data_IF_258166403794
#
_entry.id   IF_258166403794
#
_cell.length_a   1.000
_cell.length_b   1.000
_cell.length_c   1.000
_cell.angle_alpha   90.00
_cell.angle_beta   90.00
_cell.angle_gamma   90.00
#
_symmetry.space_group_name_H-M   'P 1'
#
loop_
_entity.id
_entity.type
_entity.pdbx_description
1 polymer ?
#
# COMPACT_ATOMS: atom_id res chain seq x y z
N UNK A 1 -8.41 2.78 -11.75
CA UNK A 1 -8.09 3.36 -10.77
C UNK A 1 -7.28 2.10 -9.89
N UNK A 2 -6.21 2.62 -9.02
CA UNK A 2 -4.76 1.99 -8.26
C UNK A 2 -6.77 2.11 -7.31
N UNK A 3 -5.56 0.81 -6.82
CA UNK A 3 -6.09 0.18 -5.31
C UNK A 3 -5.01 -0.38 -4.72
N UNK A 4 -4.90 -0.49 -3.29
CA UNK A 4 -4.12 -0.71 -2.39
C UNK A 4 -4.28 -2.19 -1.76
N UNK A 5 -5.01 -2.91 -2.19
CA UNK A 5 -5.40 -4.18 -1.63
C UNK A 5 -4.21 -5.30 -1.36
N UNK A 6 -3.09 -5.09 -2.42
CA UNK A 6 -2.08 -6.07 -2.52
C UNK A 6 -1.12 -5.60 -1.29
N UNK A 7 -0.88 -4.37 -0.98
CA UNK A 7 -0.69 -4.22 0.38
C UNK A 7 -0.44 -4.87 1.45
N UNK A 8 -1.84 -4.94 1.78
CA UNK A 8 -2.52 -5.36 3.12
C UNK A 8 -2.27 -7.12 3.00
N UNK A 9 -2.15 -7.31 1.69
CA UNK A 9 -1.76 -8.96 1.37
C UNK A 9 -0.38 -8.92 1.75
N UNK A 10 0.37 -8.45 1.62
CA UNK A 10 1.84 -8.37 1.67
C UNK A 10 2.17 -8.27 2.95
N UNK A 11 1.80 -7.41 3.28
CA UNK A 11 1.69 -6.91 4.85
C UNK A 11 1.77 -8.35 6.15
N UNK A 12 0.64 -8.78 5.70
CA UNK A 12 0.04 -10.30 5.89
C UNK A 12 1.21 -11.34 5.31
N UNK A 13 1.51 -11.68 4.88
CA UNK A 13 2.09 -12.55 3.99
C UNK A 13 3.86 -12.57 4.32
N UNK A 14 4.48 -11.52 4.94
CA UNK A 14 5.42 -11.04 5.46
C UNK A 14 5.58 -10.85 6.91
N UNK A 15 4.12 -10.66 7.59
CA UNK A 15 4.07 -10.48 8.90
C UNK A 15 4.56 -9.80 9.28
N UNK A 16 4.49 -7.95 8.93
CA UNK A 16 4.63 -7.09 8.89
C UNK A 16 3.54 -5.67 9.22
N UNK A 17 3.23 -5.59 10.32
CA UNK A 17 1.63 -5.16 11.13
C UNK A 17 2.10 -3.90 10.81
N UNK A 18 1.17 -2.68 10.74
CA UNK A 18 0.60 -1.64 10.80
C UNK A 18 2.15 -0.30 12.02
N UNK A 19 1.91 -1.18 12.70
CA UNK A 19 2.91 -0.58 13.99
C UNK A 19 4.22 -0.62 13.67
N UNK A 20 4.45 -1.54 13.04
CA UNK A 20 6.25 -1.82 12.90
C UNK A 20 6.34 -0.92 11.42
N UNK A 21 5.69 -0.95 10.65
CA UNK A 21 5.33 0.60 9.42
C UNK A 21 5.90 1.63 10.25
N UNK A 22 4.90 2.19 11.19
CA UNK A 22 5.19 3.41 11.35
C UNK A 22 6.27 3.23 12.39
N UNK A 23 6.50 2.74 13.25
CA UNK A 23 7.47 3.17 14.54
C UNK A 23 8.81 2.43 13.86
N UNK A 24 9.05 1.74 13.27
CA UNK A 24 10.39 1.54 12.62
C UNK A 24 10.96 1.87 11.20
N UNK A 25 9.92 2.27 10.52
CA UNK A 25 10.44 2.43 9.07
C UNK A 25 9.78 3.92 8.77
N UNK A 26 8.75 4.64 9.86
CA UNK A 26 8.93 5.91 9.59
C UNK A 26 7.41 6.20 8.83
N UNK A 27 6.34 5.18 8.30
CA UNK A 27 5.61 5.24 7.19
C UNK A 27 4.78 5.97 8.38
N UNK A 28 4.35 7.25 8.05
CA UNK A 28 2.89 7.89 8.72
C UNK A 28 1.97 7.60 8.94
N UNK A 29 0.80 7.43 9.91
CA UNK A 29 -0.56 6.64 9.95
C UNK A 29 -1.14 7.82 9.24
N UNK A 30 -1.10 8.75 9.19
CA UNK A 30 -2.01 9.37 8.10
C UNK A 30 -1.39 8.85 6.24
N UNK A 31 -0.58 8.37 6.23
CA UNK A 31 -0.49 7.74 4.86
C UNK A 31 -1.08 6.59 4.95
N UNK A 32 -1.15 5.89 5.91
CA UNK A 32 -1.48 4.35 5.99
C UNK A 32 -3.09 4.80 5.64
N UNK A 33 -3.88 5.88 6.34
CA UNK A 33 -4.74 6.02 6.76
C UNK A 33 -5.48 6.19 4.95
N UNK A 34 -4.95 6.91 4.25
CA UNK A 34 -5.26 7.65 3.00
C UNK A 34 -5.27 6.06 2.36
N UNK A 35 -4.14 5.11 2.16
CA UNK A 35 -4.21 4.16 1.62
C UNK A 35 -5.63 3.13 1.70
N UNK A 36 -5.94 3.12 3.43
CA UNK A 36 -7.03 2.68 3.71
C UNK A 36 -8.60 3.06 2.74
N UNK A 37 -8.35 4.38 2.60
CA UNK A 37 -9.26 5.05 1.84
C UNK A 37 -9.17 5.06 0.39
N UNK A 38 -8.03 5.11 0.03
CA UNK A 38 -8.02 4.72 -1.99
C UNK A 38 -7.54 5.64 -2.36
N UNK A 39 -6.80 6.88 -1.53
CA UNK A 39 -6.34 7.98 -1.97
C UNK A 39 -5.38 7.63 -2.44
N UNK A 40 -4.94 9.18 -3.07
CA UNK A 40 -3.33 9.11 -3.90
C UNK A 40 -2.66 9.28 -3.26
N UNK A 41 -1.41 8.69 -3.22
CA UNK A 41 -0.22 8.85 -2.16
C UNK A 41 1.11 9.14 -3.43
N UNK A 42 2.71 9.52 -2.45
CA UNK A 42 3.48 10.16 -3.68
C UNK A 42 4.25 8.85 -4.03
N UNK A 43 4.66 9.41 -4.76
CA UNK A 43 5.99 8.06 -5.68
C UNK A 43 6.76 8.02 -4.21
N UNK A 44 7.57 8.98 -3.44
CA UNK A 44 8.29 8.68 -2.32
C UNK A 44 7.73 8.47 -1.24
N UNK A 45 6.27 7.43 -1.01
CA UNK A 45 5.60 6.50 -0.12
C UNK A 45 5.76 5.21 -0.27
N UNK A 46 5.53 5.36 -1.86
CA UNK A 46 5.51 3.75 -2.56
C UNK A 46 7.12 3.01 -2.32
N UNK A 47 8.35 4.14 -2.64
CA UNK A 47 9.36 4.23 -2.60
C UNK A 47 9.93 3.53 -0.86
N UNK A 48 9.25 4.23 -0.27
CA UNK A 48 9.79 3.93 0.85
C UNK A 48 9.10 2.59 1.81
N UNK A 49 7.87 2.13 1.88
CA UNK A 49 7.00 0.88 1.56
C UNK A 49 8.01 -0.12 0.95
N UNK A 50 8.62 -0.37 -0.36
CA UNK A 50 9.26 -0.94 -1.11
C UNK A 50 10.66 -1.25 -0.34
N UNK A 51 11.20 -0.60 0.30
CA UNK A 51 12.31 -0.50 0.86
C UNK A 51 12.21 -0.84 2.24
N UNK A 52 10.66 -0.78 3.06
CA UNK A 52 10.30 -1.38 4.55
C UNK A 52 10.00 -2.55 4.45
N UNK A 53 9.63 -2.98 3.35
CA UNK A 53 8.77 -4.70 3.30
C UNK A 53 9.81 -5.03 2.20
N UNK A 54 10.90 -5.22 1.49
CA UNK A 54 11.84 -5.34 0.39
C UNK A 54 10.66 -6.15 -0.42
N UNK A 55 10.20 -5.46 -1.44
CA UNK A 55 9.38 -5.18 -2.14
C UNK A 55 8.77 -4.99 -3.23
N UNK A 56 8.38 -5.21 -4.63
CA UNK A 56 8.33 -3.83 -5.64
C UNK A 56 6.63 -3.54 -5.14
N UNK A 57 6.98 -2.28 -6.21
CA UNK A 57 5.38 -1.58 -6.46
C UNK A 57 4.26 -2.60 -6.40
N UNK A 58 4.42 -3.39 -7.70
CA UNK A 58 3.13 -4.54 -7.59
C UNK A 58 2.52 -5.22 -6.42
N UNK A 59 3.74 -5.62 -5.61
CA UNK A 59 3.36 -5.97 -4.19
C UNK A 59 2.47 -5.01 -3.55
N UNK A 60 2.16 -3.65 -3.68
CA UNK A 60 1.54 -2.23 -3.14
C UNK A 60 0.56 -2.10 -3.46
N UNK A 61 0.15 -1.94 -4.73
CA UNK A 61 -0.87 -1.11 -5.42
C UNK A 61 -1.21 -2.15 -7.13
N UNK A 62 -2.15 -1.63 -7.13
CA UNK A 62 -2.79 -2.66 -8.76
C UNK A 62 -3.56 -1.52 -9.53
N UNK A 63 -3.46 -1.86 -10.41
CA UNK A 63 -4.49 -0.85 -11.41
C UNK A 63 -5.58 -1.81 -11.61
N UNK A 64 -6.80 -1.31 -11.62
CA UNK A 64 -8.05 -2.29 -11.65
C UNK A 64 -8.66 -1.25 -12.95
N UNK A 65 -9.35 -1.62 -14.22
CA UNK A 65 -9.86 -0.64 -15.26
C UNK A 65 -11.11 -0.36 -14.50
N UNK A 66 -11.80 1.20 -14.86
CA UNK A 66 -12.59 1.47 -14.82
C UNK A 66 -13.79 0.47 -14.96
N UNK A 67 -14.23 -0.06 -16.00
CA UNK A 67 -14.49 -1.24 -16.71
C UNK A 67 -15.01 -1.93 -15.96
N UNK A 68 -13.96 -3.06 -15.30
CA UNK A 68 -14.19 -4.11 -14.76
C UNK A 68 -14.67 -3.66 -13.00
N UNK A 69 -14.36 -2.22 -13.02
CA UNK A 69 -15.06 -2.14 -11.62
C UNK A 69 -16.18 -1.71 -11.88
N UNK A 70 -16.86 -1.12 -12.91
CA UNK A 70 -18.58 -1.37 -13.06
C UNK A 70 -18.63 -2.30 -13.55
N UNK A 71 -18.61 -3.14 -13.79
CA UNK A 71 -19.40 -4.47 -14.19
C UNK A 71 -19.43 -5.43 -12.84
N UNK A 72 -18.83 -5.16 -11.41
CA UNK A 72 -19.23 -5.51 -10.16
C UNK A 72 -20.22 -4.88 -9.39
#
# INVERSE_FOLDING_TARGET
MIIYSPLWQTMKDKGITSYALIYKHNISNGTLYRMRKGRAISTVVINDLCKAMKCTPNDIMLYVSDEENAAQ
#
